data_IF_594442999663
#
_entry.id   IF_594442999663
#
_cell.length_a   1.000
_cell.length_b   1.000
_cell.length_c   1.000
_cell.angle_alpha   90.00
_cell.angle_beta   90.00
_cell.angle_gamma   90.00
#
_symmetry.space_group_name_H-M   'P 1'
#
loop_
_entity.id
_entity.type
_entity.pdbx_description
1 polymer ?
#
# COMPACT_ATOMS: atom_id res chain seq x y z
N UNK A 1 -4.57 -26.27 7.79
CA UNK A 1 -2.90 -25.72 8.46
C UNK A 1 -2.67 -24.21 9.21
N UNK A 2 -2.36 -24.10 10.47
CA UNK A 2 -2.65 -22.93 10.95
C UNK A 2 -1.81 -21.80 10.52
N UNK A 3 -1.52 -21.17 10.64
CA UNK A 3 -1.14 -19.82 10.12
C UNK A 3 -0.05 -19.17 10.39
N UNK A 4 1.28 -20.02 10.96
CA UNK A 4 2.40 -19.11 11.22
C UNK A 4 2.28 -17.63 10.63
N UNK A 5 1.51 -16.83 10.59
CA UNK A 5 2.01 -15.34 11.03
C UNK A 5 3.21 -14.80 11.14
N UNK A 6 4.33 -15.19 10.33
CA UNK A 6 5.30 -14.40 11.04
C UNK A 6 5.13 -12.35 10.56
N UNK A 7 5.27 -11.44 12.03
CA UNK A 7 4.95 -10.36 12.10
C UNK A 7 6.22 -9.73 10.86
N UNK A 8 7.15 -10.54 10.69
CA UNK A 8 7.95 -10.05 9.83
C UNK A 8 7.64 -9.77 8.06
N UNK A 9 6.91 -10.82 7.76
CA UNK A 9 6.12 -11.28 6.75
C UNK A 9 5.10 -10.14 6.46
N UNK A 10 4.03 -10.11 7.34
CA UNK A 10 3.07 -8.80 7.43
C UNK A 10 3.40 -7.38 7.44
N UNK A 11 4.83 -7.06 7.90
CA UNK A 11 5.61 -5.86 7.85
C UNK A 11 5.99 -5.41 6.24
N UNK A 12 6.28 -6.68 5.72
CA UNK A 12 7.38 -6.85 4.05
C UNK A 12 5.93 -6.42 3.08
N UNK A 13 4.83 -7.20 3.45
CA UNK A 13 3.80 -6.96 2.27
C UNK A 13 2.51 -6.15 2.42
N UNK A 14 2.60 -5.30 3.65
CA UNK A 14 1.41 -4.73 4.12
C UNK A 14 2.21 -2.72 4.72
N UNK A 15 3.39 -3.13 5.07
CA UNK A 15 3.61 -1.71 5.79
C UNK A 15 3.83 -0.73 4.76
N UNK A 16 3.42 0.24 4.96
CA UNK A 16 3.42 1.57 3.51
C UNK A 16 3.31 1.30 1.90
N UNK A 17 2.67 0.01 1.67
CA UNK A 17 2.48 -0.84 0.43
C UNK A 17 1.05 0.23 -0.23
N UNK A 18 0.81 0.49 -1.02
CA UNK A 18 -0.37 1.16 -1.90
C UNK A 18 -0.50 0.72 -2.81
N UNK A 19 -1.88 0.31 -3.36
CA UNK A 19 -2.21 -0.06 -4.74
C UNK A 19 -2.86 0.72 -5.64
N UNK A 20 -2.68 1.04 -6.58
CA UNK A 20 -3.36 2.45 -7.41
C UNK A 20 -4.24 1.65 -7.91
N UNK A 21 -5.50 2.59 -8.08
CA UNK A 21 -6.79 2.23 -8.20
C UNK A 21 -7.21 1.80 -9.52
N UNK A 22 -6.28 2.53 -10.34
CA UNK A 22 -6.71 2.48 -11.91
C UNK A 22 -5.91 1.41 -12.43
N UNK A 23 -4.63 1.43 -12.13
CA UNK A 23 -3.56 0.51 -12.91
C UNK A 23 -3.23 -0.90 -11.86
N UNK A 24 -3.61 -1.10 -10.84
CA UNK A 24 -3.43 -2.17 -9.68
C UNK A 24 -1.89 -2.04 -9.24
N UNK A 25 -1.06 -1.08 -9.39
CA UNK A 25 0.29 -0.91 -9.69
C UNK A 25 0.69 -1.02 -8.00
N UNK A 26 1.83 -1.69 -7.45
CA UNK A 26 2.57 -1.90 -5.74
C UNK A 26 2.85 -0.49 -6.03
N UNK A 27 3.31 0.08 -5.32
CA UNK A 27 3.85 1.57 -4.64
C UNK A 27 3.78 1.22 -3.02
N UNK A 28 5.56 1.79 -2.92
CA UNK A 28 5.92 1.62 -1.76
C UNK A 28 6.41 3.45 -1.62
N UNK A 29 5.13 3.69 -0.52
CA UNK A 29 5.26 5.38 -0.15
C UNK A 29 4.92 5.91 1.18
N UNK A 30 5.51 6.44 1.81
CA UNK A 30 5.11 6.84 3.17
C UNK A 30 3.37 7.61 3.39
N UNK A 31 2.77 7.28 4.59
CA UNK A 31 1.66 7.62 4.24
C UNK A 31 1.29 8.62 4.70
N UNK A 32 1.41 9.75 5.11
CA UNK A 32 1.78 10.88 5.39
C UNK A 32 1.60 11.58 3.69
N UNK A 33 2.78 11.41 2.75
CA UNK A 33 2.88 11.50 1.73
C UNK A 33 1.47 11.51 0.38
N UNK A 34 1.32 10.67 0.67
CA UNK A 34 -0.10 9.68 0.31
C UNK A 34 -1.27 10.33 0.66
N UNK A 35 -1.65 10.23 2.15
CA UNK A 35 -2.65 10.72 2.13
C UNK A 35 -2.30 12.43 1.95
N UNK A 36 -1.36 12.97 1.91
CA UNK A 36 -1.63 14.64 1.34
C UNK A 36 -1.52 14.13 -0.25
N UNK A 37 -1.57 13.39 -0.86
CA UNK A 37 -1.77 13.89 -2.26
C UNK A 37 -0.56 13.89 -3.15
N UNK A 38 0.89 13.77 -2.64
CA UNK A 38 1.71 13.96 -3.13
C UNK A 38 2.75 12.96 -3.89
N UNK A 39 2.52 11.38 -3.35
CA UNK A 39 2.44 10.40 -4.13
C UNK A 39 1.84 10.31 -5.72
N UNK A 40 2.25 10.38 -6.16
CA UNK A 40 1.50 9.80 -7.87
C UNK A 40 2.10 7.93 -8.57
N UNK A 41 1.10 7.63 -8.85
CA UNK A 41 1.40 6.46 -9.57
C UNK A 41 2.47 6.39 -10.85
N UNK A 42 3.87 5.24 -10.71
CA UNK A 42 4.46 5.69 -11.29
C UNK A 42 4.26 5.50 -12.91
N UNK A 43 3.41 4.60 -13.23
CA UNK A 43 2.32 4.19 -14.25
C UNK A 43 1.62 4.89 -14.77
N UNK A 44 0.45 5.46 -13.98
CA UNK A 44 -0.44 6.30 -14.78
C UNK A 44 -0.41 7.83 -14.59
N UNK A 45 0.47 8.03 -13.48
CA UNK A 45 0.92 9.34 -13.10
C UNK A 45 -0.78 9.98 -12.29
N UNK A 46 -1.55 9.42 -11.27
CA UNK A 46 -2.46 9.55 -10.80
C UNK A 46 -2.54 8.84 -9.04
N UNK A 47 -3.01 10.03 -8.78
CA UNK A 47 -2.36 10.22 -7.01
C UNK A 47 -3.67 9.60 -6.46
N UNK A 48 -5.07 8.61 -7.10
CA UNK A 48 -5.92 8.13 -6.40
C UNK A 48 -4.49 6.35 -5.77
N UNK A 49 -4.38 6.21 -4.67
CA UNK A 49 -3.65 5.17 -4.29
C UNK A 49 -4.48 4.84 -2.84
N UNK A 50 -4.54 3.55 -3.00
CA UNK A 50 -5.55 2.72 -1.70
C UNK A 50 -4.49 1.83 -0.75
N UNK A 51 -4.33 2.07 0.12
CA UNK A 51 -3.37 0.80 1.17
C UNK A 51 -4.02 -0.12 0.79
N UNK A 52 -2.78 -1.08 0.57
CA UNK A 52 -3.05 -2.86 0.73
C UNK A 52 -3.74 -3.61 1.70
N UNK A 53 -3.78 -3.19 2.60
CA UNK A 53 -4.68 -3.48 3.93
C UNK A 53 -5.37 -2.79 4.52
N UNK A 54 -6.68 -2.93 4.24
CA UNK A 54 -8.08 -1.94 5.51
C UNK A 54 -7.24 -2.44 6.78
N UNK A 55 -6.96 -1.71 7.75
CA UNK A 55 -6.65 -1.73 9.13
C UNK A 55 -7.95 -2.94 9.61
N UNK A 56 -7.66 -4.12 9.84
CA UNK A 56 -8.51 -4.49 10.59
C UNK A 56 -8.90 -4.55 11.83
N UNK A 57 -10.05 -3.89 12.21
CA UNK A 57 -10.03 -2.75 13.80
C UNK A 57 -10.57 -4.07 14.73
#
# INVERSE_FOLDING_TARGET
>A
MAKQRFPEAEERLFKRVFICMKCGARIRADVVKVKAGKVKCRKCKRKQLRPIHKEHK
#
